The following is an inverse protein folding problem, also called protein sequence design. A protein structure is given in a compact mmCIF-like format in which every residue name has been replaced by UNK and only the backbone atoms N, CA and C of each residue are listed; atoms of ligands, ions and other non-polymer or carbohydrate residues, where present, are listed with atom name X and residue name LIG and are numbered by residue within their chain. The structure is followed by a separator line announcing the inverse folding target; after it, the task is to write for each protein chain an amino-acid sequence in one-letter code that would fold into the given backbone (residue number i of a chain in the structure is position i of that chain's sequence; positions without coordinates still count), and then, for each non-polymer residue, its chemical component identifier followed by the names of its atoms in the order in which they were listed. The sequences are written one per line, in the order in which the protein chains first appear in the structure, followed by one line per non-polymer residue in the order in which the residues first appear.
data_IF_921511346140
#
_entry.id   IF_921511346140
#
_cell.length_a   1.000
_cell.length_b   1.000
_cell.length_c   1.000
_cell.angle_alpha   90.00
_cell.angle_beta   90.00
_cell.angle_gamma   90.00
#
_symmetry.space_group_name_H-M   'P 1'
#
loop_
_entity.id
_entity.type
_entity.pdbx_description
1 polymer ?
#
# COMPACT_ATOMS: atom_id res chain seq x y z
N UNK A 1 14.27 -3.05 -17.70
CA UNK A 1 12.54 -3.35 -18.72
C UNK A 1 12.13 -1.90 -18.30
N UNK A 2 11.91 -0.67 -18.67
CA UNK A 2 11.16 0.37 -18.71
C UNK A 2 9.69 -0.30 -18.62
N UNK A 3 9.02 0.20 -17.20
CA UNK A 3 7.37 0.04 -17.29
C UNK A 3 6.86 0.78 -17.60
N UNK A 4 6.26 1.25 -18.66
CA UNK A 4 5.83 2.48 -18.98
C UNK A 4 4.47 3.03 -18.11
N UNK A 5 4.94 4.28 -17.49
CA UNK A 5 4.48 4.65 -16.45
C UNK A 5 2.89 4.78 -16.91
N UNK A 6 2.43 5.26 -18.57
CA UNK A 6 0.88 5.06 -18.36
C UNK A 6 0.18 3.85 -17.43
N UNK A 7 0.92 2.78 -17.46
CA UNK A 7 0.16 1.59 -16.63
C UNK A 7 -0.17 1.93 -15.71
N UNK A 8 0.71 2.51 -14.65
CA UNK A 8 0.68 2.95 -13.29
C UNK A 8 -0.54 4.02 -13.02
N UNK A 9 -0.38 4.99 -13.95
CA UNK A 9 -1.37 6.30 -13.95
C UNK A 9 -2.36 6.53 -14.84
N UNK A 10 -2.99 5.35 -15.97
CA UNK A 10 -4.13 5.03 -16.44
C UNK A 10 -5.29 5.54 -15.47
N UNK A 11 -5.89 6.69 -15.31
CA UNK A 11 -7.24 6.31 -14.78
C UNK A 11 -8.20 5.58 -14.71
N UNK A 12 -8.53 4.94 -16.31
CA UNK A 12 -9.22 4.34 -16.90
C UNK A 12 -9.10 2.41 -16.38
N UNK A 13 -8.01 2.27 -17.12
CA UNK A 13 -7.43 0.88 -16.93
C UNK A 13 -7.32 0.88 -15.34
N UNK A 14 -7.05 2.03 -14.32
CA UNK A 14 -7.03 1.44 -12.74
C UNK A 14 -7.73 2.00 -11.80
N UNK A 15 -9.25 2.18 -12.55
CA UNK A 15 -10.10 2.97 -11.85
C UNK A 15 -10.45 1.54 -10.90
N UNK A 16 -10.64 0.37 -11.29
CA UNK A 16 -11.00 -0.90 -10.81
C UNK A 16 -9.56 -1.23 -9.43
N UNK A 17 -8.61 -0.43 -9.06
CA UNK A 17 -7.48 -0.55 -8.81
C UNK A 17 -8.00 -0.08 -7.01
N UNK A 18 -8.31 1.48 -7.88
CA UNK A 18 -8.56 3.03 -7.30
C UNK A 18 -9.90 2.97 -6.49
N UNK A 19 -10.84 2.00 -7.38
CA UNK A 19 -11.99 2.08 -6.19
C UNK A 19 -11.70 0.78 -5.08
N UNK A 20 -11.02 0.07 -5.57
CA UNK A 20 -11.12 -1.23 -4.72
C UNK A 20 -9.95 -0.64 -3.31
N UNK A 21 -9.06 0.28 -3.38
CA UNK A 21 -8.61 0.71 -2.52
C UNK A 21 -8.85 1.86 -1.50
N UNK A 22 -9.74 2.58 -2.32
CA UNK A 22 -10.79 3.63 -1.91
C UNK A 22 -12.19 2.44 -0.93
N UNK A 23 -12.40 2.05 -1.15
CA UNK A 23 -13.93 1.40 -0.84
C UNK A 23 -13.20 0.31 0.43
N UNK A 24 -11.78 -0.41 0.70
CA UNK A 24 -10.79 -0.67 1.69
C UNK A 24 -10.32 0.10 2.73
N UNK A 25 -10.29 1.63 2.22
CA UNK A 25 -9.67 2.66 3.30
C UNK A 25 -10.62 2.70 3.71
N UNK A 26 -12.05 3.24 3.39
CA UNK A 26 -13.18 3.19 3.89
C UNK A 26 -13.56 2.40 5.02
N UNK A 27 -14.31 1.25 4.56
CA UNK A 27 -14.02 0.34 5.18
C UNK A 27 -12.94 0.40 6.63
N UNK A 28 -11.27 0.44 6.60
CA UNK A 28 -10.72 0.33 7.26
C UNK A 28 -11.28 1.36 8.37
N UNK A 29 -11.59 2.78 7.97
CA UNK A 29 -11.72 3.90 8.78
C UNK A 29 -12.70 3.86 9.79
N UNK A 30 -14.10 2.78 8.94
CA UNK A 30 -15.34 3.15 9.29
C UNK A 30 -15.11 2.15 11.02
N UNK A 31 -14.50 1.30 10.73
CA UNK A 31 -14.50 0.08 11.96
C UNK A 31 -12.89 0.16 12.52
N UNK A 32 -12.52 1.08 12.88
CA UNK A 32 -10.94 1.50 13.09
C UNK A 32 -11.28 1.56 14.38
N UNK A 33 -12.64 2.18 15.26
CA UNK A 33 -12.88 1.93 16.51
C UNK A 33 -12.78 0.77 16.83
N UNK A 34 -13.40 -0.45 16.17
CA UNK A 34 -13.70 -2.15 16.71
C UNK A 34 -12.02 -2.76 16.36
N UNK A 35 -11.63 -2.81 15.54
CA UNK A 35 -10.45 -3.47 14.52
C UNK A 35 -9.20 -2.39 14.62
N UNK A 36 -8.77 -1.33 14.91
CA UNK A 36 -7.74 -0.39 15.45
C UNK A 36 -6.67 -1.05 15.38
N UNK A 37 -6.34 -1.88 15.88
CA UNK A 37 -5.44 -2.93 16.91
C UNK A 37 -4.77 -3.96 15.71
N UNK A 38 -6.02 -4.44 15.27
CA UNK A 38 -5.64 -5.32 14.47
C UNK A 38 -5.44 -4.57 12.68
N UNK A 39 -6.25 -3.75 12.18
CA UNK A 39 -6.03 -2.75 11.32
C UNK A 39 -4.12 -2.79 11.34
N UNK A 40 -3.66 -1.95 12.60
CA UNK A 40 -2.06 -1.54 12.48
C UNK A 40 -1.23 -2.78 12.73
N UNK A 41 -1.57 -4.10 12.77
CA UNK A 41 -0.91 -5.21 12.72
C UNK A 41 -1.00 -5.59 11.49
N UNK A 42 -1.97 -5.80 10.40
CA UNK A 42 -1.90 -5.85 9.31
C UNK A 42 -1.54 -5.16 8.42
N UNK A 43 -1.37 -3.62 8.30
CA UNK A 43 -0.76 -2.97 7.82
C UNK A 43 0.52 -3.36 8.30
N UNK A 44 1.46 -3.35 9.18
CA UNK A 44 2.85 -3.62 9.67
C UNK A 44 3.17 -5.38 9.43
N UNK A 45 2.21 -5.99 8.79
CA UNK A 45 2.74 -7.05 8.33
C UNK A 45 2.92 -7.29 6.78
N UNK A 46 1.63 -6.05 5.99
CA UNK A 46 2.28 -5.75 4.59
C UNK A 46 3.70 -5.50 4.46
N UNK A 47 3.80 -4.55 5.24
CA UNK A 47 4.99 -3.41 5.19
C UNK A 47 6.61 -3.87 5.90
N UNK A 48 5.96 -4.82 6.82
CA UNK A 48 7.68 -5.24 7.15
C UNK A 48 8.09 -5.97 6.20
N UNK A 49 7.82 -7.12 5.74
CA UNK A 49 9.07 -8.19 4.60
C UNK A 49 9.17 -6.92 3.73
N UNK A 50 8.74 -5.98 3.32
CA UNK A 50 9.48 -4.81 2.08
C UNK A 50 11.14 -4.45 2.98
N UNK A 51 10.67 -4.29 4.53
CA UNK A 51 11.69 -3.63 4.91
C UNK A 51 13.41 -4.96 5.46
N UNK A 52 12.43 -6.32 5.48
CA UNK A 52 13.62 -7.10 5.23
C UNK A 52 14.51 -7.85 4.38
N UNK A 53 13.42 -7.56 3.20
CA UNK A 53 13.70 -7.88 1.59
C UNK A 53 14.88 -6.80 1.41
N UNK A 54 14.81 -5.78 1.29
CA UNK A 54 15.18 -4.33 0.94
C UNK A 54 16.40 -3.39 1.63
N UNK A 55 15.87 -3.62 2.96
CA UNK A 55 16.76 -2.27 3.45
C UNK A 55 17.89 -2.11 3.37
N UNK A 56 18.54 -2.36 2.82
CA UNK A 56 20.27 -1.79 2.19
C UNK A 56 19.41 -0.70 1.30
N UNK A 57 19.07 -1.09 0.12
CA UNK A 57 18.24 -0.01 -1.00
C UNK A 57 17.48 1.15 -0.47
N UNK A 58 16.63 0.95 0.40
CA UNK A 58 15.79 2.06 1.80
C UNK A 58 17.18 2.81 2.30
N UNK A 59 17.61 2.37 3.03
CA UNK A 59 18.98 3.71 3.00
C UNK A 59 19.90 4.04 2.40
N UNK A 60 20.33 3.57 1.43
CA UNK A 60 21.09 4.02 0.13
C UNK A 60 20.72 5.24 -0.03
N UNK A 61 18.89 5.98 -0.26
CA UNK A 61 18.50 6.95 -0.47
C UNK A 61 18.26 7.51 0.82
N UNK A 62 18.45 7.76 2.18
CA UNK A 62 18.82 8.10 2.88
C UNK A 62 20.34 8.93 3.24
N UNK A 63 20.72 8.92 2.15
CA UNK A 63 22.31 9.45 2.44
C UNK A 63 22.69 10.26 1.40
#
# INVERSE_FOLDING_TARGET
MKIPKSLLIDPERNAVYGTFAVAISVFAFAYSTNFGKVLILAYYAVWLPLILVDYRRFLRHLS
#
